data_IF_267890099764
#
_entry.id   IF_267890099764
#
_cell.length_a   1.000
_cell.length_b   1.000
_cell.length_c   1.000
_cell.angle_alpha   90.00
_cell.angle_beta   90.00
_cell.angle_gamma   90.00
#
_symmetry.space_group_name_H-M   'P 1'
#
loop_
_entity.id
_entity.type
_entity.pdbx_description
1 polymer ?
#
# COMPACT_ATOMS: atom_id res chain seq x y z
N UNK A 1 19.46 -3.83 2.57
CA UNK A 1 17.77 -3.03 4.03
C UNK A 1 17.87 -4.60 4.59
N UNK A 2 17.37 -4.20 5.71
CA UNK A 2 17.10 -5.15 6.63
C UNK A 2 15.85 -5.89 5.75
N UNK A 3 14.86 -5.72 5.04
CA UNK A 3 14.36 -6.48 3.43
C UNK A 3 15.15 -7.41 2.63
N UNK A 4 16.44 -6.90 2.87
CA UNK A 4 17.46 -8.05 1.81
C UNK A 4 17.92 -9.45 2.36
N UNK A 5 17.65 -9.33 3.92
CA UNK A 5 18.62 -10.49 4.80
C UNK A 5 17.63 -11.30 4.64
N UNK A 6 16.44 -11.74 3.68
CA UNK A 6 15.60 -13.31 3.96
C UNK A 6 14.60 -12.75 4.84
N UNK A 7 14.37 -12.26 6.01
CA UNK A 7 13.03 -11.54 6.96
C UNK A 7 11.80 -11.53 6.57
N UNK A 8 11.18 -11.50 6.94
CA UNK A 8 9.64 -11.20 6.76
C UNK A 8 9.65 -9.85 7.69
N UNK A 9 9.06 -8.94 7.19
CA UNK A 9 8.55 -7.52 7.22
C UNK A 9 7.49 -7.08 7.20
N UNK A 10 6.89 -6.85 7.81
CA UNK A 10 5.84 -5.81 7.85
C UNK A 10 5.85 -4.09 8.41
N UNK A 11 5.63 -3.59 7.81
CA UNK A 11 5.71 -2.19 7.87
C UNK A 11 4.43 -1.28 7.34
N UNK A 12 4.43 -0.61 8.67
CA UNK A 12 3.04 0.50 8.67
C UNK A 12 3.86 2.04 8.23
N UNK A 13 3.20 1.87 7.29
CA UNK A 13 3.82 4.01 6.47
C UNK A 13 3.04 4.61 5.54
N UNK A 14 3.09 5.84 5.63
CA UNK A 14 2.45 6.83 5.37
C UNK A 14 3.12 7.31 3.80
N UNK A 15 4.72 6.51 4.01
CA UNK A 15 5.56 7.24 2.39
C UNK A 15 4.91 6.17 1.52
N UNK A 16 4.03 6.56 0.57
CA UNK A 16 3.49 5.52 -0.45
C UNK A 16 4.59 5.39 -1.85
N UNK A 17 6.00 6.13 -1.63
CA UNK A 17 6.73 6.29 -2.62
C UNK A 17 8.08 4.98 -2.28
N UNK A 18 7.86 4.47 -0.87
CA UNK A 18 8.80 3.59 -0.11
C UNK A 18 8.08 2.14 -0.81
N UNK A 19 6.38 2.51 0.00
CA UNK A 19 5.90 0.77 0.20
C UNK A 19 5.85 0.87 -1.45
N UNK A 20 5.69 1.59 -2.53
CA UNK A 20 5.62 1.15 -4.38
C UNK A 20 7.49 0.91 -4.44
N UNK A 21 8.52 1.21 -3.97
CA UNK A 21 9.61 1.05 -4.36
C UNK A 21 9.69 -0.91 -3.73
N UNK A 22 9.50 -0.55 -2.46
CA UNK A 22 9.99 -2.07 -1.50
C UNK A 22 9.34 -2.88 -1.37
N UNK A 23 7.68 -3.00 -1.27
CA UNK A 23 6.74 -3.99 -0.66
C UNK A 23 6.69 -4.90 -1.65
N UNK A 24 5.96 -6.24 -1.63
CA UNK A 24 5.96 -7.35 -2.20
C UNK A 24 4.19 -7.14 -2.28
N UNK A 25 3.71 -6.71 -1.12
CA UNK A 25 2.13 -6.56 -1.39
C UNK A 25 1.92 -5.34 -0.42
N UNK A 26 0.80 -4.58 -0.72
CA UNK A 26 0.15 -3.35 0.11
C UNK A 26 -0.96 -3.87 0.72
N UNK A 27 -1.06 -3.67 1.66
CA UNK A 27 -2.60 -3.54 2.68
C UNK A 27 -3.35 -2.26 2.99
N UNK A 28 -4.36 -2.07 2.39
CA UNK A 28 -5.34 -0.89 3.15
C UNK A 28 -6.54 -1.41 4.08
N UNK A 29 -6.08 -0.54 4.91
CA UNK A 29 -6.99 -0.92 6.09
C UNK A 29 -7.58 0.47 6.26
N UNK A 30 -8.95 -0.14 6.68
CA UNK A 30 -10.04 1.72 6.91
C UNK A 30 -10.80 1.09 7.60
N UNK A 31 -11.56 1.85 8.74
CA UNK A 31 -12.42 1.20 9.75
C UNK A 31 -12.22 0.18 10.50
N UNK A 32 -11.19 -0.66 10.74
CA UNK A 32 -10.56 -1.61 11.21
C UNK A 32 -10.60 -2.89 10.55
N UNK A 33 -10.84 -2.89 8.97
CA UNK A 33 -11.04 -3.96 8.04
C UNK A 33 -10.10 -3.60 7.31
N UNK A 34 -9.59 -4.86 6.52
CA UNK A 34 -8.61 -4.67 5.99
C UNK A 34 -10.06 -4.33 4.23
N UNK A 35 -9.34 -3.59 3.58
CA UNK A 35 -10.24 -2.99 2.66
C UNK A 35 -10.21 -3.13 0.82
N UNK A 36 -8.93 -3.90 1.44
CA UNK A 36 -7.71 -3.74 -0.27
C UNK A 36 -6.61 -4.29 0.00
N UNK A 37 -6.45 -5.45 -0.81
CA UNK A 37 -4.95 -6.18 -0.77
C UNK A 37 -4.27 -6.39 -1.83
N UNK A 38 -2.97 -5.58 -2.60
CA UNK A 38 -2.65 -6.15 -4.04
C UNK A 38 -1.18 -5.73 -3.99
N UNK A 39 -0.72 -6.56 -5.05
CA UNK A 39 0.87 -6.00 -5.04
C UNK A 39 0.55 -4.60 -5.51
N UNK A 40 2.10 -3.38 -5.06
CA UNK A 40 2.02 -2.27 -5.29
C UNK A 40 1.34 -1.48 -6.37
N UNK A 41 1.90 -2.13 -7.87
CA UNK A 41 1.96 -1.90 -8.86
C UNK A 41 0.39 -1.72 -9.45
N UNK A 42 -0.55 -2.84 -8.98
CA UNK A 42 -1.97 -2.85 -8.80
C UNK A 42 -2.55 -1.69 -8.28
N UNK A 43 -2.23 -1.95 -6.41
CA UNK A 43 -2.95 -1.06 -5.85
C UNK A 43 -2.62 0.58 -6.20
N UNK A 44 -1.65 0.71 -6.79
CA UNK A 44 -1.51 2.25 -6.67
C UNK A 44 -1.88 2.83 -7.93
N UNK A 45 -1.95 2.33 -9.25
CA UNK A 45 -2.77 2.34 -10.90
C UNK A 45 -4.01 2.03 -10.86
N UNK A 46 -4.79 0.53 -10.41
CA UNK A 46 -5.92 0.21 -10.64
C UNK A 46 -6.25 -0.52 -9.15
N UNK A 47 -6.65 0.60 -8.07
CA UNK A 47 -7.68 0.03 -7.08
C UNK A 47 -8.59 0.07 -7.41
N UNK A 48 -9.52 -1.56 -6.76
CA UNK A 48 -10.43 -2.34 -6.78
C UNK A 48 -11.37 -1.26 -5.98
N UNK A 49 -11.23 -0.89 -4.70
CA UNK A 49 -12.32 -0.17 -4.10
C UNK A 49 -11.96 0.74 -3.77
N UNK A 50 -13.46 1.33 -3.50
CA UNK A 50 -13.55 2.57 -3.93
C UNK A 50 -13.17 3.26 -2.72
N UNK A 51 -13.32 3.11 -1.21
CA UNK A 51 -12.45 3.43 -0.25
C UNK A 51 -10.87 3.86 -0.62
N UNK A 52 -10.40 2.41 -1.30
CA UNK A 52 -8.95 2.75 -1.45
C UNK A 52 -8.67 3.52 -2.53
N UNK A 53 -9.27 4.22 -3.63
CA UNK A 53 -10.14 5.00 -5.01
C UNK A 53 -9.83 6.39 -4.25
N UNK A 54 -10.78 6.90 -3.12
CA UNK A 54 -10.77 7.54 -2.54
C UNK A 54 -9.89 8.50 -1.31
N UNK A 55 -9.27 6.95 -0.95
CA UNK A 55 -7.74 7.63 -0.34
C UNK A 55 -6.66 7.92 -0.98
N UNK A 56 -6.27 7.20 -2.19
CA UNK A 56 -5.74 7.52 -2.99
C UNK A 56 -5.29 8.98 -3.79
N UNK A 57 -6.85 9.76 -3.87
CA UNK A 57 -6.96 10.53 -5.02
C UNK A 57 -6.76 11.39 -4.30
N UNK A 58 -6.86 11.70 -2.52
CA UNK A 58 -6.44 12.77 -1.73
C UNK A 58 -4.52 12.52 -1.84
N UNK A 59 -4.18 11.68 -1.42
CA UNK A 59 -2.79 11.37 -1.66
C UNK A 59 -1.97 11.91 -2.79
N UNK A 60 -2.47 11.16 -3.69
CA UNK A 60 -1.74 11.34 -5.13
C UNK A 60 -1.93 13.13 -5.79
N UNK A 61 -2.96 13.65 -5.22
CA UNK A 61 -3.17 14.82 -5.39
C UNK A 61 -2.25 16.29 -4.74
N UNK A 62 -1.14 15.84 -4.06
CA UNK A 62 -0.30 16.48 -3.15
C UNK A 62 1.41 15.48 -3.80
#
# INVERSE_FOLDING_TARGET
SLADEGVTVVCVTHEMGFARQVADSVVFMDQGEIVEMAPPAEFFTNPRSDRTKAFLSQILAH
#
